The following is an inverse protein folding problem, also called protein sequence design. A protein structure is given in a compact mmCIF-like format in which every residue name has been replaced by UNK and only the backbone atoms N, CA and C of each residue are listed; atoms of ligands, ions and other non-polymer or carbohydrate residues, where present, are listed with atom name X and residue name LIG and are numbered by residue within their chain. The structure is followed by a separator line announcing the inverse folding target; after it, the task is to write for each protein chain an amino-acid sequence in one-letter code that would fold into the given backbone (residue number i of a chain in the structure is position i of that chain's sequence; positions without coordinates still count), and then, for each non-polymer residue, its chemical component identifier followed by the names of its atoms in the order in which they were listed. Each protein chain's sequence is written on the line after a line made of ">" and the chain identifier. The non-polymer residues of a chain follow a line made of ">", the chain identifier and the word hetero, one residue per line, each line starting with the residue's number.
data_IF_808355138756
#
_entry.id   IF_808355138756
#
_cell.length_a   1.000
_cell.length_b   1.000
_cell.length_c   1.000
_cell.angle_alpha   90.00
_cell.angle_beta   90.00
_cell.angle_gamma   90.00
#
_symmetry.space_group_name_H-M   'P 1'
#
loop_
_entity.id
_entity.type
_entity.pdbx_description
1 polymer ?
#
# COMPACT_ATOMS: atom_id res chain seq x y z
N UNK A 1 17.67 17.18 25.82
CA UNK A 1 16.46 17.43 25.83
C UNK A 1 15.49 17.53 24.01
N UNK A 2 15.66 16.83 23.61
CA UNK A 2 14.80 16.48 22.51
C UNK A 2 14.82 15.11 22.38
N UNK A 3 13.49 14.35 22.81
CA UNK A 3 12.75 13.55 22.45
C UNK A 3 11.64 13.85 20.94
N UNK A 4 11.40 13.45 20.41
CA UNK A 4 10.92 13.55 18.90
C UNK A 4 9.22 12.72 19.62
N UNK A 5 8.35 13.63 19.28
CA UNK A 5 7.15 13.89 19.53
C UNK A 5 6.17 12.57 18.87
N UNK A 6 6.15 11.57 19.40
CA UNK A 6 5.52 10.31 19.37
C UNK A 6 4.22 10.14 19.09
N UNK A 7 3.72 9.39 18.43
CA UNK A 7 2.12 9.26 18.47
C UNK A 7 0.90 9.18 19.45
N UNK A 8 0.37 9.84 20.09
CA UNK A 8 0.12 9.52 20.94
C UNK A 8 -1.36 8.74 20.22
N UNK A 9 -1.55 7.49 21.16
CA UNK A 9 -2.63 6.87 20.95
C UNK A 9 -4.39 7.52 21.29
N UNK A 10 -5.04 7.70 21.13
CA UNK A 10 -6.31 7.71 21.40
C UNK A 10 -7.08 6.32 22.22
N UNK A 11 -7.32 6.15 22.91
CA UNK A 11 -7.92 4.76 23.55
C UNK A 11 -9.02 4.96 23.67
N UNK A 12 -9.93 4.63 22.77
CA UNK A 12 -11.49 4.28 23.23
C UNK A 12 -11.97 3.44 23.33
N UNK A 13 -12.74 3.11 24.81
CA UNK A 13 -12.41 1.59 25.65
C UNK A 13 -13.60 0.49 25.58
N UNK A 14 -15.05 0.63 24.61
CA UNK A 14 -15.74 0.49 24.53
C UNK A 14 -16.15 -1.16 23.43
N UNK A 15 -15.11 -0.77 22.35
CA UNK A 15 -15.80 -2.00 21.14
C UNK A 15 -14.43 -2.83 21.07
N UNK A 16 -13.46 -3.28 22.48
CA UNK A 16 -12.96 -4.28 22.65
C UNK A 16 -13.48 -5.74 22.34
N UNK A 17 -14.45 -5.59 21.59
CA UNK A 17 -15.33 -7.41 21.47
C UNK A 17 -15.50 -8.23 20.12
N UNK A 18 -14.26 -7.39 19.12
CA UNK A 18 -14.63 -7.98 17.75
C UNK A 18 -12.82 -7.87 17.25
N UNK A 19 -12.16 -9.28 17.12
CA UNK A 19 -10.90 -9.51 17.82
C UNK A 19 -10.03 -8.88 16.78
N UNK A 20 -10.21 -8.30 15.60
CA UNK A 20 -9.54 -8.25 14.47
C UNK A 20 -9.38 -7.11 13.84
N UNK A 21 -10.78 -6.41 13.65
CA UNK A 21 -10.58 -5.11 12.67
C UNK A 21 -11.13 -3.69 13.96
N UNK A 22 -11.56 -3.99 15.02
CA UNK A 22 -11.53 -2.49 16.00
C UNK A 22 -9.88 -1.76 16.50
N UNK A 23 -9.28 -2.83 16.81
CA UNK A 23 -8.06 -1.94 17.32
C UNK A 23 -7.09 -1.28 16.14
N UNK A 24 -7.04 -2.05 15.01
CA UNK A 24 -6.60 -1.95 13.98
C UNK A 24 -6.73 -0.36 13.10
N UNK A 25 -8.46 0.04 13.08
CA UNK A 25 -8.95 0.92 12.47
C UNK A 25 -9.00 2.11 13.45
N UNK A 26 -9.13 1.69 15.01
CA UNK A 26 -9.13 3.30 15.99
C UNK A 26 -7.99 3.27 17.17
N UNK A 27 -6.83 2.63 16.53
CA UNK A 27 -5.56 3.12 17.05
C UNK A 27 -4.55 3.37 16.26
N UNK A 28 -4.73 3.20 15.29
CA UNK A 28 -3.88 3.67 14.05
C UNK A 28 -2.67 4.34 13.82
N UNK A 29 -1.54 4.03 13.60
CA UNK A 29 -0.63 5.47 13.23
C UNK A 29 -1.39 5.82 11.87
N UNK A 30 -1.20 7.45 11.98
CA UNK A 30 -1.83 8.08 10.30
C UNK A 30 -0.96 7.62 9.28
N UNK A 31 0.04 7.30 9.09
CA UNK A 31 0.41 6.11 8.13
C UNK A 31 -0.84 4.90 7.81
N UNK A 32 -1.56 4.33 8.84
CA UNK A 32 -2.49 3.24 8.80
C UNK A 32 -3.42 3.67 7.73
N UNK A 33 -3.85 4.96 8.41
CA UNK A 33 -5.11 5.21 7.74
C UNK A 33 -4.95 5.83 6.09
N UNK A 34 -3.93 6.28 6.08
CA UNK A 34 -2.98 6.88 4.65
C UNK A 34 -3.18 5.66 3.92
N UNK A 35 -2.42 4.56 3.80
CA UNK A 35 -2.62 3.52 3.31
C UNK A 35 -3.77 2.75 3.30
N UNK A 36 -4.91 2.70 4.07
CA UNK A 36 -6.80 2.34 4.13
C UNK A 36 -6.77 3.15 2.39
N UNK A 37 -7.17 4.04 3.17
CA UNK A 37 -7.19 5.47 2.04
C UNK A 37 -7.04 5.12 0.64
N UNK A 38 -5.35 5.22 0.75
CA UNK A 38 -4.77 4.90 -0.85
C UNK A 38 -4.98 3.39 -1.58
N UNK A 39 -5.43 2.14 -0.65
CA UNK A 39 -6.22 1.28 -1.21
C UNK A 39 -7.43 1.34 -1.57
N UNK A 40 -8.45 1.63 -1.28
CA UNK A 40 -9.85 2.03 -1.48
C UNK A 40 -9.74 2.73 -2.44
N UNK A 41 -9.06 3.78 -2.43
CA UNK A 41 -9.02 4.76 -3.79
C UNK A 41 -8.10 4.27 -5.11
N UNK A 42 -6.92 3.44 -5.21
CA UNK A 42 -6.46 2.76 -5.91
C UNK A 42 -7.24 1.52 -6.63
N UNK A 43 -8.49 1.08 -5.84
CA UNK A 43 -9.43 0.22 -6.12
C UNK A 43 -10.41 0.74 -6.87
N UNK A 44 -11.03 2.14 -6.36
CA UNK A 44 -11.78 2.37 -6.89
C UNK A 44 -11.32 3.28 -7.96
N UNK A 45 -10.31 3.63 -8.30
CA UNK A 45 -9.70 4.17 -9.66
C UNK A 45 -9.29 3.14 -10.72
N UNK A 46 -9.00 1.91 -10.41
CA UNK A 46 -8.32 0.97 -11.24
C UNK A 46 -9.63 -0.09 -11.50
N UNK A 47 -11.03 -0.21 -11.08
CA UNK A 47 -12.02 -0.80 -11.23
C UNK A 47 -13.05 -0.07 -11.64
N UNK A 48 -13.43 1.44 -11.26
CA UNK A 48 -14.47 2.37 -11.59
C UNK A 48 -14.39 3.20 -12.74
N UNK A 49 -12.93 3.53 -12.57
CA UNK A 49 -12.41 4.92 -13.77
C UNK A 49 -11.94 4.69 -15.21
N UNK A 50 -12.34 5.39 -16.47
CA UNK A 50 -12.27 5.02 -17.54
C UNK A 50 -10.12 4.64 -17.32
N UNK A 51 -9.69 5.02 -16.96
CA UNK A 51 -8.09 5.45 -16.78
C UNK A 51 -8.24 3.88 -16.49
N UNK A 52 -8.43 3.36 -15.12
CA UNK A 52 -8.35 1.80 -14.70
C UNK A 52 -8.44 1.19 -15.63
N UNK A 53 -9.42 1.32 -16.71
CA UNK A 53 -9.84 0.04 -17.81
C UNK A 53 -8.72 0.39 -19.03
N UNK A 54 -8.30 1.72 -19.11
CA UNK A 54 -7.26 1.53 -20.46
C UNK A 54 -6.17 0.92 -19.60
N UNK A 55 -5.74 1.51 -18.16
CA UNK A 55 -4.51 1.11 -18.01
C UNK A 55 -4.24 -0.82 -18.47
N UNK A 56 -5.52 -1.37 -17.18
CA UNK A 56 -5.30 -3.13 -17.91
C UNK A 56 -5.50 -3.40 -19.18
N UNK A 57 -6.00 -2.92 -19.88
CA UNK A 57 -5.97 -2.85 -21.73
C UNK A 57 -4.83 -2.87 -22.20
N UNK A 58 -4.12 -1.86 -21.93
CA UNK A 58 -2.68 -1.78 -22.30
C UNK A 58 -1.59 -2.12 -21.65
N UNK A 59 -2.20 -3.55 -20.36
CA UNK A 59 -1.38 -4.57 -20.08
C UNK A 59 -1.64 -5.68 -21.00
N UNK A 60 -2.41 -5.59 -21.08
CA UNK A 60 -3.13 -7.26 -21.56
C UNK A 60 -2.62 -7.19 -23.63
N UNK A 61 -3.00 -5.98 -24.08
CA UNK A 61 -3.28 -5.94 -25.99
C UNK A 61 -2.91 -4.11 -26.32
N UNK A 62 -1.40 -4.32 -25.85
CA UNK A 62 -1.09 -3.01 -26.18
C UNK A 62 -1.19 -2.57 -27.68
N UNK A 63 -0.92 -3.02 -28.64
CA UNK A 63 -1.14 -2.78 -29.81
C UNK A 63 -2.61 -3.03 -30.33
N UNK A 64 -3.73 -3.36 -29.52
CA UNK A 64 -5.29 -2.99 -29.43
C UNK A 64 -5.35 -1.70 -29.08
N UNK A 65 -5.04 -1.01 -28.03
CA UNK A 65 -4.79 -0.30 -27.51
C UNK A 65 -4.83 0.96 -27.95
N UNK A 66 -3.28 0.75 -28.49
CA UNK A 66 -3.31 1.80 -29.83
C UNK A 66 -3.52 2.03 -31.21
N UNK A 67 -4.57 1.21 -31.48
CA UNK A 67 -5.97 1.41 -33.04
C UNK A 67 -6.86 2.08 -32.51
N UNK A 68 -7.40 1.75 -30.79
CA UNK A 68 -8.50 2.51 -30.66
C UNK A 68 -8.33 4.19 -30.30
N UNK A 69 -6.56 4.84 -30.64
CA UNK A 69 -6.32 6.13 -30.12
C UNK A 69 -6.01 6.04 -28.95
N UNK A 70 -5.51 5.26 -28.24
CA UNK A 70 -5.37 5.50 -26.31
C UNK A 70 -3.44 5.14 -26.77
N UNK A 71 -3.07 7.04 -26.60
CA UNK A 71 -1.67 6.98 -26.18
C UNK A 71 -1.13 5.50 -24.89
N UNK A 72 -0.81 4.52 -25.14
CA UNK A 72 -0.63 3.55 -24.44
C UNK A 72 0.92 4.29 -23.35
N UNK A 73 1.88 4.46 -24.24
CA UNK A 73 2.63 5.22 -23.85
C UNK A 73 2.68 6.55 -22.61
N UNK A 74 1.85 7.14 -22.84
CA UNK A 74 1.58 8.39 -21.56
C UNK A 74 0.74 7.60 -20.60
N UNK A 75 -0.01 6.72 -20.84
CA UNK A 75 -0.56 5.44 -19.33
C UNK A 75 0.46 5.16 -18.91
N UNK A 76 1.46 4.18 -19.52
CA UNK A 76 2.26 3.68 -18.81
C UNK A 76 3.19 4.53 -17.93
N UNK A 77 3.65 5.51 -18.84
CA UNK A 77 4.66 6.58 -17.70
C UNK A 77 3.68 6.96 -16.62
N UNK A 78 2.66 7.42 -16.75
CA UNK A 78 1.84 7.92 -15.74
C UNK A 78 1.54 7.07 -14.72
N UNK A 79 1.08 5.70 -15.05
CA UNK A 79 1.07 4.60 -13.71
C UNK A 79 2.49 4.44 -12.94
N UNK A 80 3.93 4.20 -13.92
CA UNK A 80 5.20 4.09 -13.25
C UNK A 80 5.85 5.23 -12.38
N UNK A 81 4.87 6.69 -12.68
CA UNK A 81 5.18 7.75 -12.15
C UNK A 81 4.42 7.60 -10.51
N UNK A 82 3.01 7.02 -10.53
CA UNK A 82 2.14 7.14 -9.54
C UNK A 82 2.77 6.32 -8.66
N UNK A 83 3.37 4.65 -9.41
CA UNK A 83 3.81 3.76 -8.44
C UNK A 83 5.14 4.08 -7.58
N UNK A 84 6.15 4.75 -8.32
CA UNK A 84 7.11 5.43 -7.48
C UNK A 84 7.15 6.42 -6.81
N UNK A 85 5.84 7.07 -6.71
CA UNK A 85 5.42 8.18 -5.40
C UNK A 85 5.70 6.94 -4.50
N UNK A 86 3.99 5.98 -4.54
CA UNK A 86 3.43 5.34 -3.58
C UNK A 86 4.80 4.52 -3.07
N UNK A 87 5.63 4.21 -3.56
CA UNK A 87 7.15 3.46 -3.19
C UNK A 87 7.79 4.36 -2.72
N UNK A 88 8.09 5.66 -3.17
CA UNK A 88 8.57 6.52 -1.84
C UNK A 88 8.17 7.30 -0.79
N UNK A 89 6.69 7.24 -0.90
CA UNK A 89 5.96 7.11 0.37
C UNK A 89 5.89 5.75 1.14
N UNK A 90 6.13 4.48 0.62
CA UNK A 90 6.34 3.37 1.82
C UNK A 90 7.61 3.46 2.17
N UNK A 91 8.70 4.09 1.56
CA UNK A 91 10.26 3.88 1.89
C UNK A 91 10.44 5.02 3.35
N UNK A 92 9.51 6.15 3.30
CA UNK A 92 9.36 7.24 4.44
C UNK A 92 8.84 6.59 5.57
N UNK A 93 8.68 5.52 5.64
CA UNK A 93 7.28 4.84 6.32
C UNK A 93 8.71 3.80 7.30
N UNK A 94 9.30 3.20 6.28
CA UNK A 94 10.83 2.37 7.10
C UNK A 94 11.79 3.61 7.67
N UNK A 95 11.98 4.66 7.28
CA UNK A 95 12.60 5.82 8.00
C UNK A 95 11.88 6.23 9.06
N UNK A 96 10.85 6.17 9.37
CA UNK A 96 9.97 7.07 9.86
C UNK A 96 9.74 6.41 11.52
N UNK A 97 9.66 5.18 11.58
CA UNK A 97 9.35 4.14 12.24
C UNK A 97 10.32 3.38 12.59
N UNK A 98 11.76 3.70 12.52
CA UNK A 98 12.98 3.34 13.27
C UNK A 98 13.43 4.40 13.83
N UNK A 99 12.79 5.22 14.95
CA UNK A 99 13.15 6.17 15.91
C UNK A 99 13.14 7.30 15.28
N UNK A 100 13.32 7.91 14.02
CA UNK A 100 14.01 8.75 13.17
C UNK A 100 15.56 8.56 12.92
N UNK A 101 15.96 7.78 13.09
CA UNK A 101 17.18 7.16 12.79
C UNK A 101 17.48 6.53 11.62
N UNK A 102 17.90 6.74 10.44
CA UNK A 102 18.46 5.45 9.39
C UNK A 102 19.33 4.70 9.68
N UNK A 103 18.89 3.68 10.16
CA UNK A 103 19.37 2.32 9.97
C UNK A 103 20.02 1.63 8.91
N UNK A 104 21.41 0.98 9.15
CA UNK A 104 21.36 -0.22 8.03
C UNK A 104 20.91 -1.23 7.89
N UNK A 105 20.06 -1.56 6.69
CA UNK A 105 19.61 -3.15 6.59
C UNK A 105 17.71 -2.51 7.09
N UNK A 106 17.22 -1.45 7.43
CA UNK A 106 15.87 -1.17 7.41
C UNK A 106 14.77 -1.74 6.71
N UNK A 107 15.03 -2.34 5.09
CA UNK A 107 14.36 -2.65 4.32
C UNK A 107 13.80 -4.13 4.84
N UNK A 108 14.82 -4.99 5.12
CA UNK A 108 15.08 -6.28 5.93
C UNK A 108 14.59 -7.52 4.98
N UNK A 109 14.39 -7.02 3.40
CA UNK A 109 13.51 -8.17 3.06
C UNK A 109 11.94 -7.83 2.72
N UNK A 110 11.40 -7.12 3.16
CA UNK A 110 9.91 -6.46 2.86
C UNK A 110 9.69 -5.99 1.49
N UNK A 111 10.88 -5.37 0.75
CA UNK A 111 10.59 -5.40 -0.93
C UNK A 111 10.25 -6.50 -1.45
N UNK A 112 10.75 -7.91 -1.79
CA UNK A 112 10.63 -9.35 -1.96
C UNK A 112 9.31 -9.80 -1.22
N UNK A 113 8.68 -9.97 0.47
CA UNK A 113 7.65 -10.11 0.86
C UNK A 113 6.34 -9.14 -0.41
N UNK A 114 6.91 -7.82 -0.30
CA UNK A 114 5.75 -7.02 -1.11
C UNK A 114 5.45 -7.69 -2.36
N UNK A 115 6.28 -8.00 -3.40
CA UNK A 115 6.46 -8.80 -4.22
C UNK A 115 5.46 -10.30 -4.47
N UNK A 116 6.32 -10.48 -3.46
CA UNK A 116 4.98 -11.86 -3.04
C UNK A 116 3.67 -11.11 -2.62
N UNK A 117 3.14 -10.32 -1.73
CA UNK A 117 1.76 -10.08 -1.57
C UNK A 117 0.79 -10.00 -3.06
N UNK A 118 1.63 -9.02 -3.69
CA UNK A 118 0.84 -8.86 -5.12
C UNK A 118 0.98 -9.71 -5.91
N UNK A 119 1.82 -11.06 -5.87
CA UNK A 119 1.37 -12.43 -6.56
C UNK A 119 0.06 -13.06 -6.16
N UNK A 120 0.07 -13.17 -5.04
CA UNK A 120 -0.92 -13.99 -3.62
C UNK A 120 -2.33 -13.02 -4.08
N UNK A 121 -2.46 -11.58 -4.04
CA UNK A 121 -3.21 -10.78 -4.54
C UNK A 121 -3.95 -10.55 -5.78
N UNK A 122 -3.26 -11.64 -6.76
CA UNK A 122 -3.72 -11.60 -7.94
C UNK A 122 -3.97 -10.25 -8.55
N UNK A 123 -2.91 -9.34 -8.81
CA UNK A 123 -3.32 -8.21 -8.86
C UNK A 123 -4.19 -7.05 -8.80
N UNK A 124 -4.52 -7.85 -7.78
CA UNK A 124 -6.00 -6.71 -6.80
C UNK A 124 -5.57 -5.98 -5.75
N UNK A 125 -5.28 -4.60 -5.60
CA UNK A 125 -4.99 -3.62 -4.47
C UNK A 125 -5.99 -4.51 -3.62
N UNK A 126 -7.23 -5.17 -3.46
CA UNK A 126 -7.95 -5.61 -2.36
C UNK A 126 -7.33 -6.90 -1.46
N UNK A 127 -6.56 -7.73 -2.46
CA UNK A 127 -6.14 -8.50 -2.31
C UNK A 127 -5.10 -8.53 -1.94
N UNK A 128 -4.04 -7.78 -2.77
CA UNK A 128 -2.22 -7.40 -2.34
C UNK A 128 -1.95 -7.09 -0.87
N UNK A 129 -3.92 -6.52 -0.32
CA UNK A 129 -3.45 -5.80 1.00
C UNK A 129 -4.03 -7.15 1.66
N UNK A 130 -4.69 -7.67 1.70
CA UNK A 130 -4.98 -9.06 2.38
C UNK A 130 -4.02 -9.99 2.34
N UNK A 131 -3.01 -10.18 1.66
CA UNK A 131 -1.78 -10.67 1.71
C UNK A 131 -1.13 -9.70 2.11
N UNK A 132 -0.50 -8.97 2.61
CA UNK A 132 0.37 -7.91 2.76
C UNK A 132 0.28 -7.95 5.11
N UNK A 133 -1.73 -8.48 5.16
CA UNK A 133 -1.96 -8.33 6.11
C UNK A 133 -1.42 -9.86 6.57
N UNK A 134 -1.68 -10.41 6.24
CA UNK A 134 -0.91 -12.13 6.39
C UNK A 134 0.38 -12.19 6.47
N UNK A 135 1.00 -11.58 5.86
CA UNK A 135 2.41 -11.58 5.79
C UNK A 135 3.01 -10.55 7.18
N UNK A 136 2.40 -9.66 7.39
CA UNK A 136 2.32 -8.58 8.83
C UNK A 136 2.13 -9.34 9.65
N UNK A 137 1.12 -10.13 9.85
CA UNK A 137 0.78 -10.82 11.04
C UNK A 137 1.73 -12.03 11.38
N UNK A 138 2.01 -12.76 10.43
CA UNK A 138 3.32 -13.78 10.42
C UNK A 138 4.59 -13.03 11.00
N UNK A 139 5.07 -11.89 10.64
CA UNK A 139 6.33 -11.33 10.73
C UNK A 139 6.47 -11.24 12.38
N UNK A 140 4.93 -10.51 12.36
CA UNK A 140 4.56 -10.11 14.30
C UNK A 140 4.61 -11.18 14.93
N UNK A 141 4.01 -12.59 14.89
CA UNK A 141 3.99 -14.12 15.45
C UNK A 141 5.47 -14.31 15.54
N UNK A 142 6.05 -14.25 14.98
CA UNK A 142 7.45 -14.98 14.72
C UNK A 142 8.29 -14.31 15.71
N UNK A 143 8.61 -12.83 16.24
CA UNK A 143 8.58 -12.04 17.06
C UNK A 143 8.69 -12.46 18.89
#
# INVERSE_FOLDING_TARGET
>A
MNTPPTIEKIKIPVLSGIPVVGPLLFSGTPYLYFTLAVVVFLSYMLFRTRWGLRLRASGEKPSAAATVGIDVIRIRYGAMLLAGALAGLAGSYLSLSSAGSFQMGMSAGRGFIALAAVIFGAWNPLGAFGAALMFGFSDASSR
#
